data_IF_088390885429
#
_entry.id   IF_088390885429
#
_cell.length_a   1.000
_cell.length_b   1.000
_cell.length_c   1.000
_cell.angle_alpha   90.00
_cell.angle_beta   90.00
_cell.angle_gamma   90.00
#
_symmetry.space_group_name_H-M   'P 1'
#
loop_
_entity.id
_entity.type
_entity.pdbx_description
1 polymer ?
#
# COMPACT_ATOMS: atom_id res chain seq x y z
N UNK A 1 -11.72 -5.93 16.02
CA UNK A 1 -11.02 -6.30 15.05
C UNK A 1 -11.85 -5.57 13.75
N UNK A 2 -11.45 -5.12 12.69
CA UNK A 2 -12.48 -4.61 11.70
C UNK A 2 -12.42 -5.87 10.45
N UNK A 3 -14.08 -5.67 10.19
CA UNK A 3 -13.85 -6.88 8.97
C UNK A 3 -14.70 -5.90 8.26
N UNK A 4 -14.14 -6.14 6.67
CA UNK A 4 -14.12 -5.61 5.16
C UNK A 4 -14.67 -7.04 4.58
N UNK A 5 -15.93 -6.70 3.83
CA UNK A 5 -15.76 -7.56 2.41
C UNK A 5 -15.75 -6.54 1.52
N UNK A 6 -14.73 -6.51 0.67
CA UNK A 6 -14.69 -5.64 -0.83
C UNK A 6 -14.93 -7.18 -1.76
N UNK A 7 -15.93 -6.68 -2.77
CA UNK A 7 -16.53 -7.17 -4.03
C UNK A 7 -16.16 -6.50 -5.49
N UNK A 8 -16.38 -7.06 -6.45
CA UNK A 8 -16.06 -6.30 -7.75
C UNK A 8 -14.79 -6.74 -8.28
N UNK A 9 -14.64 -5.78 -9.19
CA UNK A 9 -13.37 -5.50 -9.97
C UNK A 9 -12.18 -5.36 -9.34
N UNK A 10 -10.51 -5.26 -9.35
CA UNK A 10 -9.35 -5.43 -8.65
C UNK A 10 -9.60 -3.84 -8.08
N UNK A 11 -10.12 -3.05 -8.96
CA UNK A 11 -10.05 -1.32 -8.89
C UNK A 11 -11.07 -1.17 -7.60
N UNK A 12 -12.30 -1.74 -7.85
CA UNK A 12 -13.43 -1.63 -6.69
C UNK A 12 -13.02 -2.54 -5.22
N UNK A 13 -12.35 -3.24 -5.51
CA UNK A 13 -11.64 -4.06 -4.18
C UNK A 13 -10.81 -2.94 -3.41
N UNK A 14 -9.66 -2.50 -4.02
CA UNK A 14 -9.15 -1.44 -3.22
C UNK A 14 -9.59 -0.20 -2.97
N UNK A 15 -10.53 0.32 -4.03
CA UNK A 15 -11.57 1.81 -3.26
C UNK A 15 -11.76 0.90 -2.10
N UNK A 16 -12.69 0.42 -1.67
CA UNK A 16 -13.28 -0.42 -0.65
C UNK A 16 -12.76 -0.70 -0.01
N UNK A 17 -11.73 -1.03 -0.12
CA UNK A 17 -10.38 -1.46 1.40
C UNK A 17 -9.65 0.23 1.90
N UNK A 18 -9.60 0.39 0.82
CA UNK A 18 -9.09 2.03 0.85
C UNK A 18 -9.68 2.73 1.81
N UNK A 19 -11.17 2.84 1.39
CA UNK A 19 -12.56 4.04 1.98
C UNK A 19 -12.56 3.13 3.56
N UNK A 20 -13.09 1.82 3.77
CA UNK A 20 -13.80 1.64 5.36
C UNK A 20 -12.19 0.88 6.43
N UNK A 21 -10.59 1.14 5.59
CA UNK A 21 -9.65 0.72 6.46
C UNK A 21 -8.64 2.47 6.91
N UNK A 22 -9.76 3.23 5.74
CA UNK A 22 -8.63 4.85 5.84
C UNK A 22 -7.76 4.62 7.00
N UNK A 23 -8.56 4.69 8.18
CA UNK A 23 -7.73 5.51 9.65
C UNK A 23 -6.63 4.34 10.10
N UNK A 24 -6.64 2.87 10.02
CA UNK A 24 -5.97 1.95 10.26
C UNK A 24 -4.53 1.71 9.21
N UNK A 25 -5.11 2.14 7.84
CA UNK A 25 -4.09 2.25 6.54
C UNK A 25 -2.76 3.51 7.00
N UNK A 26 -3.95 4.42 7.49
CA UNK A 26 -2.89 6.01 7.76
C UNK A 26 -1.80 5.70 8.95
N UNK A 27 -2.34 4.93 10.23
CA UNK A 27 -1.94 4.17 11.15
C UNK A 27 -0.51 3.56 10.99
N UNK A 28 -0.94 2.49 9.97
CA UNK A 28 0.25 1.65 8.83
C UNK A 28 0.82 2.41 8.93
N UNK A 29 0.87 3.73 8.36
CA UNK A 29 1.63 4.44 7.19
C UNK A 29 2.70 4.87 8.22
N UNK A 30 2.18 5.45 9.38
CA UNK A 30 2.80 6.36 10.38
C UNK A 30 3.99 5.32 11.20
N UNK A 31 3.41 3.97 11.29
CA UNK A 31 4.27 2.95 11.88
C UNK A 31 5.31 2.56 10.94
N UNK A 32 5.27 2.60 9.40
CA UNK A 32 6.33 2.11 8.68
C UNK A 32 7.56 3.25 8.40
N UNK A 33 6.92 4.76 7.89
CA UNK A 33 7.50 5.60 8.59
C UNK A 33 8.80 5.85 9.56
N UNK A 34 8.51 6.02 10.80
CA UNK A 34 9.43 5.57 11.84
C UNK A 34 9.93 4.42 11.65
N UNK A 35 9.60 3.01 11.60
CA UNK A 35 10.37 2.00 11.34
C UNK A 35 11.30 1.94 10.40
N UNK A 36 11.00 2.30 9.28
CA UNK A 36 12.24 2.43 7.98
C UNK A 36 13.46 3.77 8.79
N UNK A 37 12.50 4.92 9.39
CA UNK A 37 13.75 6.28 9.51
C UNK A 37 14.07 5.16 10.88
N UNK A 38 14.53 4.55 12.02
CA UNK A 38 15.16 3.96 12.89
C UNK A 38 15.61 3.12 12.42
N UNK A 39 15.46 1.83 11.29
CA UNK A 39 15.93 0.24 11.06
C UNK A 39 17.23 0.77 9.41
N UNK A 40 17.01 2.19 9.02
CA UNK A 40 17.46 2.02 7.42
C UNK A 40 17.84 3.39 7.45
N UNK A 41 17.44 4.01 8.21
CA UNK A 41 17.89 5.49 8.32
C UNK A 41 17.25 6.22 7.09
N UNK A 42 15.87 5.94 6.56
CA UNK A 42 15.37 6.23 5.85
C UNK A 42 14.18 7.44 5.86
N UNK A 43 14.09 8.53 5.48
CA UNK A 43 12.88 8.99 5.87
C UNK A 43 11.88 8.81 4.32
N UNK A 44 10.72 9.16 4.34
CA UNK A 44 9.23 8.58 3.93
C UNK A 44 9.60 8.36 2.43
N UNK A 45 10.10 9.36 1.69
CA UNK A 45 10.44 9.85 0.21
C UNK A 45 11.54 8.58 -0.58
N UNK A 46 12.61 8.69 0.60
CA UNK A 46 13.61 7.44 0.17
C UNK A 46 13.16 6.20 0.55
N UNK A 47 12.10 5.72 0.79
CA UNK A 47 11.44 4.52 1.10
C UNK A 47 10.56 4.02 -0.03
N UNK A 48 9.92 5.55 -0.70
CA UNK A 48 9.36 5.36 -1.64
C UNK A 48 10.03 5.13 -3.22
N UNK A 49 11.37 5.65 -3.17
CA UNK A 49 12.34 5.68 -3.77
C UNK A 49 12.09 4.30 -4.10
N UNK A 50 12.92 3.84 -3.05
CA UNK A 50 13.23 2.12 -3.15
C UNK A 50 12.06 1.54 -3.30
N UNK A 51 10.89 1.39 -3.10
CA UNK A 51 9.36 0.82 -3.10
C UNK A 51 9.06 0.71 -4.94
N UNK A 52 9.60 2.46 -5.47
CA UNK A 52 8.94 2.16 -7.22
C UNK A 52 9.86 1.34 -7.92
N UNK A 53 11.38 0.88 -7.44
CA UNK A 53 11.89 -0.16 -8.05
C UNK A 53 11.09 -1.56 -8.30
N UNK A 54 10.52 -1.65 -7.52
CA UNK A 54 9.64 -2.92 -8.00
C UNK A 54 8.38 -3.00 -8.67
N UNK A 55 8.11 -1.74 -9.19
CA UNK A 55 6.45 -1.45 -10.09
C UNK A 55 6.84 -1.94 -11.46
N UNK A 56 7.53 -2.41 -12.10
CA UNK A 56 7.59 -2.89 -13.38
C UNK A 56 7.66 -4.24 -13.37
N UNK A 57 8.19 -4.80 -12.57
CA UNK A 57 7.53 -6.22 -12.54
C UNK A 57 6.34 -6.41 -11.68
N UNK A 58 5.75 -5.67 -11.04
CA UNK A 58 4.69 -6.15 -10.25
C UNK A 58 3.06 -5.60 -11.39
N UNK A 59 3.99 -4.35 -12.84
CA UNK A 59 3.03 -4.26 -13.48
C UNK A 59 2.75 -5.42 -14.63
N UNK A 60 4.01 -5.96 -14.81
CA UNK A 60 4.31 -6.95 -15.96
C UNK A 60 3.54 -8.56 -15.45
N UNK A 61 3.87 -8.96 -14.07
CA UNK A 61 3.60 -9.88 -13.40
C UNK A 61 2.18 -10.03 -12.66
N UNK A 62 1.95 -8.64 -11.93
CA UNK A 62 0.58 -9.25 -11.47
C UNK A 62 -0.66 -7.55 -11.53
N UNK A 63 -0.30 -7.41 -12.80
CA UNK A 63 -1.56 -6.40 -13.25
C UNK A 63 -2.99 -6.43 -12.38
N UNK A 64 -3.34 -7.28 -11.79
CA UNK A 64 -4.48 -6.74 -11.22
C UNK A 64 -4.30 -6.63 -9.61
N UNK A 65 -3.09 -6.76 -8.74
CA UNK A 65 -2.67 -6.58 -8.06
C UNK A 65 -2.66 -4.95 -8.11
N UNK A 66 -1.91 -4.67 -9.47
CA UNK A 66 -1.63 -3.21 -9.49
C UNK A 66 -2.33 -2.79 -9.41
N UNK A 67 -3.75 -2.71 -10.03
CA UNK A 67 -5.28 -2.28 -10.28
C UNK A 67 -5.72 -2.13 -8.92
N UNK A 68 -5.75 -3.06 -8.14
CA UNK A 68 -6.49 -2.92 -6.53
C UNK A 68 -5.27 -1.42 -5.93
N UNK A 69 -4.28 -1.38 -5.95
CA UNK A 69 -3.14 -0.57 -5.13
C UNK A 69 -3.86 0.77 -5.53
N UNK A 70 -4.06 1.09 -6.99
CA UNK A 70 -4.09 2.66 -7.41
C UNK A 70 -5.13 3.41 -6.69
#
# INVERSE_FOLDING_TARGET
MLAISCEGNSYEIGLQHGEHAREQIAGSLEFYEGLFKRRCSMDWPQVCDAAVKFVPFLETSFPGYMQEMR
#
